data_IF_638398506995
#
_entry.id   IF_638398506995
#
_cell.length_a   1.000
_cell.length_b   1.000
_cell.length_c   1.000
_cell.angle_alpha   90.00
_cell.angle_beta   90.00
_cell.angle_gamma   90.00
#
_symmetry.space_group_name_H-M   'P 1'
#
loop_
_entity.id
_entity.type
_entity.pdbx_description
1 polymer ?
#
# COMPACT_ATOMS: atom_id res chain seq x y z
N UNK A 1 13.95 -12.45 2.76
CA UNK A 1 12.55 -12.71 3.12
C UNK A 1 12.14 -13.87 4.02
N UNK A 2 11.80 -13.73 5.12
CA UNK A 2 10.78 -14.64 5.99
C UNK A 2 9.70 -14.60 6.38
N UNK A 3 8.52 -15.16 6.31
CA UNK A 3 7.35 -14.52 6.87
C UNK A 3 6.23 -15.92 6.63
N UNK A 4 5.07 -15.83 6.99
CA UNK A 4 3.91 -16.27 6.90
C UNK A 4 2.72 -15.60 5.72
N UNK A 5 2.41 -15.94 4.71
CA UNK A 5 1.02 -15.64 4.11
C UNK A 5 0.10 -16.90 4.33
N UNK A 6 -0.89 -16.30 4.96
CA UNK A 6 -1.94 -16.98 5.87
C UNK A 6 -1.39 -17.89 6.75
N UNK A 7 -1.36 -19.71 6.55
CA UNK A 7 -0.65 -20.18 7.23
C UNK A 7 0.37 -21.02 6.82
N UNK A 8 1.07 -20.59 5.52
CA UNK A 8 2.05 -21.40 5.09
C UNK A 8 3.50 -20.51 5.29
N UNK A 9 4.57 -21.06 5.63
CA UNK A 9 5.87 -20.47 5.91
C UNK A 9 6.40 -20.22 4.47
N UNK A 10 7.21 -19.08 4.54
CA UNK A 10 7.72 -18.70 3.63
C UNK A 10 8.69 -18.51 3.27
N UNK A 11 9.88 -18.34 2.76
CA UNK A 11 11.52 -18.27 3.20
C UNK A 11 11.84 -18.09 1.70
N UNK A 12 12.38 -16.91 0.99
CA UNK A 12 13.13 -16.30 -0.58
C UNK A 12 14.26 -15.49 -0.28
N UNK A 13 15.00 -16.11 -1.06
CA UNK A 13 16.24 -14.86 -1.30
C UNK A 13 16.37 -14.79 -2.66
N UNK A 14 15.79 -14.32 -3.55
CA UNK A 14 15.49 -14.03 -5.04
C UNK A 14 14.82 -12.78 -5.00
N UNK A 15 14.46 -12.91 -6.73
CA UNK A 15 13.23 -11.09 -6.96
C UNK A 15 12.06 -11.55 -6.67
N UNK A 16 11.74 -11.01 -6.55
CA UNK A 16 9.90 -10.53 -6.41
C UNK A 16 9.02 -9.79 -7.29
N UNK A 17 8.26 -10.57 -8.30
CA UNK A 17 7.77 -9.65 -8.96
C UNK A 17 5.95 -10.02 -8.88
N UNK A 18 4.98 -8.73 -9.17
CA UNK A 18 3.85 -8.78 -9.14
C UNK A 18 3.07 -7.92 -9.98
N UNK A 19 2.03 -8.67 -10.53
CA UNK A 19 1.62 -7.61 -11.17
C UNK A 19 -0.30 -7.29 -10.74
N UNK A 20 -0.44 -6.47 -10.46
CA UNK A 20 -1.88 -5.61 -9.63
C UNK A 20 -2.80 -5.06 -10.87
N UNK A 21 -4.02 -5.31 -11.04
CA UNK A 21 -4.93 -5.13 -12.36
C UNK A 21 -6.71 -4.39 -11.55
N UNK A 22 -7.18 -3.40 -12.42
CA UNK A 22 -8.50 -3.00 -11.80
C UNK A 22 -8.37 -2.29 -10.84
N UNK A 23 -7.75 -2.12 -10.29
CA UNK A 23 -7.30 -0.85 -8.79
C UNK A 23 -8.03 0.03 -8.48
N UNK A 24 -8.58 -0.13 -7.99
CA UNK A 24 -10.33 0.71 -7.39
C UNK A 24 -9.68 1.84 -5.94
N UNK A 25 -9.96 2.93 -6.29
CA UNK A 25 -9.20 3.51 -4.44
C UNK A 25 -10.03 4.89 -4.01
N UNK A 26 -10.54 4.27 -3.26
CA UNK A 26 -11.68 5.71 -2.49
C UNK A 26 -10.52 6.22 -1.55
N UNK A 27 -9.84 7.22 -1.09
CA UNK A 27 -9.66 8.25 -0.57
C UNK A 27 -10.50 9.22 0.57
N UNK A 28 -10.39 9.11 2.00
CA UNK A 28 -11.01 10.08 2.60
C UNK A 28 -9.73 10.81 3.68
N UNK A 29 -9.66 12.53 3.15
CA UNK A 29 -8.77 13.36 3.87
C UNK A 29 -9.38 14.19 4.88
N UNK A 30 -9.09 14.02 6.67
CA UNK A 30 -9.39 14.84 7.44
C UNK A 30 -8.63 15.90 7.61
N UNK A 31 -8.93 16.97 7.08
CA UNK A 31 -8.03 18.08 7.45
C UNK A 31 -8.33 19.19 8.42
N UNK A 32 -7.59 20.40 9.26
CA UNK A 32 -7.41 21.34 9.39
C UNK A 32 -7.22 22.82 9.29
N UNK A 33 -7.51 23.96 9.31
CA UNK A 33 -6.60 24.61 9.21
C UNK A 33 -5.97 25.35 10.14
N UNK A 34 -4.54 26.04 9.94
CA UNK A 34 -3.38 26.57 10.85
C UNK A 34 -3.27 27.74 10.52
N UNK A 35 -3.09 28.46 11.50
CA UNK A 35 -2.41 29.68 10.54
C UNK A 35 -0.98 30.19 11.32
N UNK A 36 0.04 30.39 10.85
CA UNK A 36 0.96 30.48 10.54
C UNK A 36 1.44 32.13 10.27
N UNK A 37 2.24 32.49 10.80
CA UNK A 37 2.72 33.94 10.23
C UNK A 37 1.90 34.76 9.06
N UNK A 38 0.64 35.20 9.86
CA UNK A 38 -0.65 35.64 9.39
C UNK A 38 -1.41 34.99 8.37
N UNK A 39 -0.35 33.89 8.10
CA UNK A 39 -1.16 32.91 6.64
C UNK A 39 -1.92 31.59 7.21
N UNK A 40 -2.96 31.36 6.41
CA UNK A 40 -3.60 30.40 6.76
C UNK A 40 -2.86 29.47 6.11
N UNK A 41 -3.09 28.19 6.43
CA UNK A 41 -2.04 26.50 6.20
C UNK A 41 -3.16 25.27 6.17
N UNK A 42 -3.29 24.46 5.45
CA UNK A 42 -3.89 23.40 5.56
C UNK A 42 -3.00 21.84 6.29
N UNK A 43 -3.50 21.47 6.97
CA UNK A 43 -3.09 20.62 7.83
C UNK A 43 -3.66 19.48 7.20
N UNK A 44 -3.23 18.27 7.40
CA UNK A 44 -3.87 16.87 7.27
C UNK A 44 -3.68 16.02 8.43
N UNK A 45 -5.11 15.92 9.11
CA UNK A 45 -5.51 15.11 10.25
C UNK A 45 -4.68 13.99 10.52
N UNK A 46 -5.76 13.54 9.58
CA UNK A 46 -5.74 11.70 9.00
C UNK A 46 -6.21 11.44 7.64
N UNK A 47 -5.69 10.12 7.17
CA UNK A 47 -5.54 9.84 5.76
C UNK A 47 -6.24 8.42 5.65
N UNK A 48 -7.21 8.36 5.47
CA UNK A 48 -7.89 6.89 5.03
C UNK A 48 -7.65 6.30 3.56
N UNK A 49 -7.40 5.21 3.36
CA UNK A 49 -7.41 4.79 2.24
C UNK A 49 -8.29 3.23 2.61
N UNK A 50 -8.93 3.12 0.95
CA UNK A 50 -9.59 2.03 0.93
C UNK A 50 -9.13 1.44 -0.79
N UNK A 51 -8.64 0.45 -0.68
CA UNK A 51 -8.48 0.09 -2.14
C UNK A 51 -8.98 -1.31 -2.40
N UNK A 52 -9.41 -1.65 -3.83
CA UNK A 52 -9.92 -2.90 -3.72
C UNK A 52 -9.41 -3.28 -5.44
N UNK A 53 -8.39 -4.63 -4.97
CA UNK A 53 -7.87 -5.07 -6.40
C UNK A 53 -8.95 -6.06 -7.07
N UNK A 54 -8.72 -5.52 -8.39
CA UNK A 54 -9.63 -6.70 -9.34
C UNK A 54 -8.74 -7.99 -9.96
N UNK A 55 -7.10 -7.86 -10.11
CA UNK A 55 -6.54 -9.36 -9.42
C UNK A 55 -5.57 -8.76 -9.65
N UNK A 56 -4.69 -9.94 -8.75
CA UNK A 56 -3.14 -9.94 -8.51
C UNK A 56 -2.35 -11.46 -9.02
N UNK A 57 -1.27 -11.16 -9.29
CA UNK A 57 -0.45 -11.89 -9.66
C UNK A 57 0.69 -11.70 -9.56
N UNK A 58 1.62 -12.85 -8.56
CA UNK A 58 2.83 -12.85 -8.23
C UNK A 58 4.07 -13.76 -8.81
N UNK A 59 4.94 -13.82 -8.34
CA UNK A 59 5.80 -14.54 -8.73
C UNK A 59 6.97 -14.31 -7.51
N UNK A 60 7.70 -15.51 -6.92
CA UNK A 60 8.61 -15.33 -6.26
C UNK A 60 9.34 -15.77 -6.39
N UNK A 61 11.39 -15.65 -6.40
CA UNK A 61 12.19 -16.72 -7.49
C UNK A 61 13.12 -17.10 -5.78
N UNK A 62 13.45 -18.10 -6.03
CA UNK A 62 14.24 -18.84 -4.81
C UNK A 62 13.55 -19.00 -3.62
N UNK A 63 12.66 -19.53 -3.53
CA UNK A 63 11.36 -19.72 -2.46
C UNK A 63 12.43 -21.16 -1.81
N UNK A 64 12.36 -21.29 -0.91
CA UNK A 64 12.69 -22.61 -0.36
C UNK A 64 14.03 -23.04 -0.25
N UNK A 65 15.08 -22.00 -0.46
CA UNK A 65 16.59 -22.42 -0.33
C UNK A 65 16.75 -22.93 -2.22
N UNK A 66 16.11 -22.99 -3.42
CA UNK A 66 16.23 -22.93 -4.43
C UNK A 66 15.19 -24.40 -4.88
N UNK A 67 14.72 -25.00 -4.22
CA UNK A 67 13.40 -26.39 -4.73
C UNK A 67 12.13 -25.54 -5.79
N UNK A 68 12.57 -25.74 -7.07
CA UNK A 68 11.64 -26.08 -7.64
C UNK A 68 10.18 -26.25 -7.45
N UNK A 69 10.34 -27.50 -6.73
CA UNK A 69 9.04 -28.06 -6.95
C UNK A 69 7.81 -27.06 -5.95
N UNK A 70 8.34 -26.85 -4.98
CA UNK A 70 7.87 -26.20 -3.54
C UNK A 70 7.60 -24.71 -3.90
N UNK A 71 8.58 -24.35 -4.93
CA UNK A 71 8.72 -22.56 -4.90
C UNK A 71 7.57 -22.90 -6.29
N UNK A 72 7.15 -23.91 -7.20
CA UNK A 72 6.02 -23.51 -8.05
C UNK A 72 4.84 -24.32 -7.58
N UNK A 73 4.93 -25.15 -6.27
CA UNK A 73 3.65 -24.60 -5.96
C UNK A 73 3.14 -23.52 -4.99
N UNK A 74 3.94 -23.14 -4.29
CA UNK A 74 3.94 -21.72 -4.09
C UNK A 74 3.32 -20.64 -4.89
N UNK A 75 4.10 -20.98 -6.17
CA UNK A 75 3.53 -19.59 -6.68
C UNK A 75 2.23 -19.96 -7.46
N UNK A 76 1.95 -20.89 -7.90
CA UNK A 76 0.48 -21.64 -7.93
C UNK A 76 -0.49 -21.27 -6.70
N UNK A 77 -0.36 -21.65 -5.79
CA UNK A 77 -1.01 -21.22 -4.32
C UNK A 77 -1.42 -19.83 -4.44
N UNK A 78 -0.34 -19.03 -4.27
CA UNK A 78 -0.57 -17.74 -3.91
C UNK A 78 -1.56 -17.07 -5.35
N UNK A 79 -1.35 -17.51 -6.50
CA UNK A 79 -2.00 -17.17 -7.35
C UNK A 79 -3.44 -17.29 -7.90
N UNK A 80 -3.74 -18.93 -7.47
CA UNK A 80 -4.64 -19.21 -7.30
C UNK A 80 -6.26 -18.52 -6.34
N UNK A 81 -4.81 -18.39 -4.96
CA UNK A 81 -5.96 -17.43 -3.79
C UNK A 81 -5.72 -15.97 -3.76
N UNK A 82 -5.22 -15.54 -4.86
CA UNK A 82 -4.87 -14.06 -4.44
C UNK A 82 -5.15 -13.51 -4.11
N UNK A 83 -6.77 -13.32 -4.10
CA UNK A 83 -7.87 -12.05 -3.30
C UNK A 83 -7.49 -12.42 -1.91
N UNK A 84 -7.76 -13.96 -1.28
CA UNK A 84 -7.79 -14.01 -0.04
C UNK A 84 -6.36 -13.38 0.47
N UNK A 85 -5.24 -14.05 -0.52
CA UNK A 85 -3.97 -12.97 -0.09
C UNK A 85 -4.15 -11.53 0.31
N UNK A 86 -4.72 -11.03 -1.00
CA UNK A 86 -4.82 -9.64 -1.11
C UNK A 86 -5.29 -9.16 0.09
N UNK A 87 -6.81 -9.63 0.53
CA UNK A 87 -7.41 -8.92 1.52
C UNK A 87 -6.68 -9.34 2.95
N UNK A 88 -5.96 -10.01 3.30
CA UNK A 88 -5.42 -10.45 4.28
C UNK A 88 -4.04 -9.31 4.64
N UNK A 89 -3.31 -9.15 3.62
CA UNK A 89 -2.29 -7.75 3.57
C UNK A 89 -2.82 -6.43 3.53
N UNK A 90 -4.09 -6.57 3.24
CA UNK A 90 -4.49 -5.19 2.62
C UNK A 90 -4.73 -4.47 3.86
N UNK A 91 -4.96 -4.46 5.06
CA UNK A 91 -4.89 -3.43 5.91
C UNK A 91 -3.94 -2.85 6.60
N UNK A 92 -3.20 -3.64 6.84
CA UNK A 92 -0.87 -3.15 6.63
C UNK A 92 -0.81 -2.25 5.53
N UNK A 93 -1.32 -2.56 4.17
CA UNK A 93 -1.06 -2.03 3.03
C UNK A 93 -1.55 -0.61 3.45
N UNK A 94 -2.88 -0.67 3.74
CA UNK A 94 -3.58 0.42 3.70
C UNK A 94 -3.30 1.66 4.50
N UNK A 95 -2.51 1.41 5.76
CA UNK A 95 -2.09 2.13 6.91
C UNK A 95 -1.01 2.38 6.44
N UNK A 96 -0.15 1.54 5.58
CA UNK A 96 1.56 2.13 5.38
C UNK A 96 1.22 3.30 4.25
N UNK A 97 0.58 3.30 3.44
CA UNK A 97 0.15 3.91 2.00
C UNK A 97 -0.34 5.12 2.97
N UNK A 98 -1.42 5.04 3.35
CA UNK A 98 -2.31 6.36 4.15
C UNK A 98 -0.97 6.78 5.05
N UNK A 99 0.50 6.57 5.75
CA UNK A 99 0.72 7.36 6.24
C UNK A 99 1.95 8.38 5.57
N UNK A 100 2.19 7.25 4.77
CA UNK A 100 3.29 7.54 3.70
C UNK A 100 2.47 9.42 2.63
N UNK A 101 1.43 9.19 1.99
CA UNK A 101 0.36 10.18 2.03
C UNK A 101 0.09 11.22 2.70
N UNK A 102 -0.26 10.79 3.94
CA UNK A 102 -0.37 12.34 4.79
C UNK A 102 0.94 12.73 5.13
N UNK A 103 1.76 11.99 5.15
CA UNK A 103 3.55 12.76 5.23
C UNK A 103 3.53 14.38 4.19
N UNK A 104 3.53 13.44 2.74
CA UNK A 104 3.59 14.22 1.95
C UNK A 104 2.71 15.11 1.17
N UNK A 105 1.36 14.94 1.79
CA UNK A 105 0.67 15.89 1.74
C UNK A 105 0.85 17.07 3.02
N UNK A 106 1.29 16.54 3.85
CA UNK A 106 1.55 17.85 5.10
C UNK A 106 2.56 18.54 4.34
N UNK A 107 3.56 17.67 3.61
CA UNK A 107 5.15 18.58 2.94
C UNK A 107 4.61 19.66 2.29
N UNK A 108 3.31 19.66 1.22
CA UNK A 108 3.10 20.56 0.21
C UNK A 108 1.93 21.61 1.14
N UNK A 109 1.13 21.45 1.82
CA UNK A 109 0.53 22.06 2.42
C UNK A 109 1.00 23.40 3.71
N UNK A 110 1.53 22.48 3.98
CA UNK A 110 2.86 23.93 5.17
C UNK A 110 3.66 24.37 4.29
N UNK A 111 3.75 24.46 3.25
CA UNK A 111 4.39 24.85 2.32
C UNK A 111 3.83 26.25 1.71
N UNK A 112 2.89 25.86 1.19
CA UNK A 112 1.77 26.95 0.63
C UNK A 112 0.39 27.18 1.50
N UNK A 113 0.03 28.64 1.64
CA UNK A 113 -0.88 28.92 2.15
C UNK A 113 -2.47 28.71 1.28
N UNK A 114 -3.15 28.71 2.07
CA UNK A 114 -4.89 28.11 1.26
C UNK A 114 -5.19 29.55 0.13
N UNK A 115 -4.41 30.47 0.62
CA UNK A 115 -5.31 31.82 -0.38
C UNK A 115 -4.26 31.51 -1.97
N UNK A 116 -3.02 31.10 -1.67
CA UNK A 116 -2.41 30.72 -3.02
C UNK A 116 -2.80 29.56 -3.39
N UNK A 117 -3.08 28.38 -2.91
CA UNK A 117 -3.49 27.36 -3.38
C UNK A 117 -4.62 27.30 -4.00
N UNK A 118 -5.44 27.59 -5.44
CA UNK A 118 -6.30 27.43 -5.97
C UNK A 118 -7.65 25.58 -6.13
N UNK A 119 -6.97 25.08 -5.31
CA UNK A 119 -7.24 23.47 -5.40
C UNK A 119 -8.48 23.14 -4.77
N UNK A 120 -9.40 24.62 -4.02
CA UNK A 120 -10.79 24.40 -3.84
C UNK A 120 -11.51 25.56 -4.01
#
# INVERSE_FOLDING_TARGET
>A
MEGRVLMLPISGSGNSSGNYTNIDVSVVIQNQRIVKDDETYLNVKDFFIDFNIGHASVRLENLFNGDKELGEAMNLFLNDNWKSVANEIKPVLEDTIANIFKKFANKIFHKYPLTKSSLF
#
